data_IF_660192189156
#
_entry.id   IF_660192189156
#
_cell.length_a   1.000
_cell.length_b   1.000
_cell.length_c   1.000
_cell.angle_alpha   90.00
_cell.angle_beta   90.00
_cell.angle_gamma   90.00
#
_symmetry.space_group_name_H-M   'P 1'
#
loop_
_entity.id
_entity.type
_entity.pdbx_description
1 polymer ?
#
# COMPACT_ATOMS: atom_id res chain seq x y z
N UNK A 1 -4.01 7.80 -8.78
CA UNK A 1 -3.32 7.28 -7.87
C UNK A 1 -2.73 5.85 -8.50
N UNK A 2 -1.10 5.73 -8.46
CA UNK A 2 -0.77 4.35 -8.32
C UNK A 2 -1.10 3.43 -7.32
N UNK A 3 -1.53 2.17 -7.48
CA UNK A 3 -1.26 1.07 -6.92
C UNK A 3 0.10 0.93 -6.22
N UNK A 4 0.76 0.82 -4.99
CA UNK A 4 1.79 -0.30 -4.52
C UNK A 4 1.75 -1.45 -5.10
N UNK A 5 2.87 -1.68 -5.70
CA UNK A 5 3.21 -3.50 -6.07
C UNK A 5 3.21 -3.97 -4.61
N UNK A 6 3.22 -5.30 -4.21
CA UNK A 6 3.94 -6.24 -3.69
C UNK A 6 4.45 -6.26 -3.26
N UNK A 7 5.35 -5.63 -3.63
CA UNK A 7 6.68 -5.56 -3.67
C UNK A 7 7.16 -4.81 -2.88
N UNK A 8 6.67 -3.56 -3.05
CA UNK A 8 6.69 -2.02 -2.00
C UNK A 8 5.53 -2.54 -0.99
N UNK A 9 4.81 -2.97 -0.49
CA UNK A 9 4.28 -3.72 0.73
C UNK A 9 4.75 -4.11 1.29
N UNK A 10 5.55 -5.38 1.31
CA UNK A 10 6.64 -5.95 1.97
C UNK A 10 7.72 -5.56 2.33
N UNK A 11 8.41 -3.98 1.35
CA UNK A 11 9.35 -3.37 2.08
C UNK A 11 8.65 -2.06 3.05
N UNK A 12 7.65 -1.55 2.96
CA UNK A 12 6.89 -1.10 3.79
C UNK A 12 7.05 -1.74 5.23
N UNK A 13 6.22 -3.25 4.90
CA UNK A 13 5.99 -3.74 6.06
C UNK A 13 7.03 -4.04 6.70
N UNK A 14 8.76 -5.02 6.02
CA UNK A 14 9.60 -4.82 6.79
C UNK A 14 10.24 -3.42 7.88
N UNK A 15 10.53 -2.41 6.63
CA UNK A 15 10.72 -1.04 7.39
C UNK A 15 10.12 -0.71 8.48
N UNK A 16 8.44 -0.92 8.26
CA UNK A 16 7.72 -0.73 9.74
C UNK A 16 7.65 -1.25 10.98
N UNK A 17 8.36 -2.75 11.26
CA UNK A 17 8.81 -3.00 12.10
C UNK A 17 10.20 -3.26 12.13
N UNK A 18 11.14 -2.12 11.52
CA UNK A 18 12.32 -2.00 11.92
C UNK A 18 12.29 -0.34 12.02
N UNK A 19 11.16 -0.13 12.57
CA UNK A 19 11.20 1.38 13.32
C UNK A 19 11.31 2.53 12.48
N UNK A 20 11.31 2.33 11.09
CA UNK A 20 11.45 3.23 10.08
C UNK A 20 10.20 4.52 10.21
N UNK A 21 10.50 5.79 10.34
CA UNK A 21 9.32 7.01 9.77
C UNK A 21 8.82 7.01 8.49
N UNK A 22 7.61 7.05 8.24
CA UNK A 22 6.67 7.12 7.21
C UNK A 22 7.84 7.65 5.58
N UNK A 23 8.62 8.81 6.28
CA UNK A 23 9.64 9.64 5.44
C UNK A 23 10.29 9.02 4.90
N UNK A 24 11.27 8.02 5.47
CA UNK A 24 11.84 7.47 5.42
C UNK A 24 11.57 6.02 4.40
N UNK A 25 10.72 5.45 4.12
CA UNK A 25 9.99 3.96 3.76
C UNK A 25 9.72 4.87 2.34
N UNK A 26 9.21 6.18 2.35
CA UNK A 26 8.74 6.64 1.28
C UNK A 26 9.83 7.19 0.40
N UNK A 27 10.88 7.39 0.69
CA UNK A 27 11.94 8.03 0.23
C UNK A 27 12.72 6.57 -0.48
N UNK A 28 12.56 5.34 0.21
CA UNK A 28 13.17 4.31 -0.20
C UNK A 28 12.94 3.84 -1.52
N UNK A 29 11.21 4.04 -1.52
CA UNK A 29 10.23 3.22 -2.34
C UNK A 29 10.19 4.49 -3.49
N UNK A 30 10.63 5.82 -3.10
CA UNK A 30 10.32 6.59 -4.15
C UNK A 30 9.46 6.93 -4.58
N UNK A 31 8.11 6.99 -3.08
CA UNK A 31 6.88 7.23 -3.57
C UNK A 31 6.36 8.70 -2.50
N UNK A 32 5.28 9.25 -2.72
CA UNK A 32 5.00 10.15 -1.48
C UNK A 32 5.01 9.67 -0.25
N UNK A 33 5.12 10.34 0.79
CA UNK A 33 5.15 10.12 2.18
C UNK A 33 3.41 9.87 2.69
N UNK A 34 2.67 10.54 2.00
CA UNK A 34 1.21 10.19 1.87
C UNK A 34 0.76 9.20 1.23
N UNK A 35 1.08 8.41 0.23
CA UNK A 35 0.71 7.04 -0.35
C UNK A 35 1.22 6.20 0.73
N UNK A 36 2.29 6.13 1.54
CA UNK A 36 2.76 5.61 2.44
C UNK A 36 1.73 5.74 3.49
N UNK A 37 1.46 6.46 3.79
CA UNK A 37 0.86 7.06 5.33
C UNK A 37 -0.69 6.53 5.28
N UNK A 38 -1.23 6.48 3.83
CA UNK A 38 -2.79 6.06 3.21
C UNK A 38 -2.98 4.56 3.51
N UNK A 39 -1.73 4.08 2.83
CA UNK A 39 -1.90 2.51 3.21
C UNK A 39 -1.59 1.99 4.42
N UNK A 40 -0.87 2.88 5.34
CA UNK A 40 -0.36 2.26 6.80
C UNK A 40 -1.86 2.35 7.51
N UNK A 41 -2.41 3.83 7.69
CA UNK A 41 -3.66 3.89 8.06
C UNK A 41 -5.31 2.97 7.22
N UNK A 42 -5.13 2.70 6.21
CA UNK A 42 -6.07 1.69 5.98
C UNK A 42 -6.36 0.57 6.30
N UNK A 43 -4.74 0.03 6.93
CA UNK A 43 -4.38 -1.64 7.14
C UNK A 43 -4.25 -1.45 8.99
N UNK A 44 -4.58 -1.27 10.01
CA UNK A 44 -4.03 -0.90 11.04
C UNK A 44 -4.58 -2.48 11.58
N UNK A 45 -3.93 -3.67 12.54
CA UNK A 45 -2.17 -3.17 12.03
C UNK A 45 -1.83 -3.74 10.88
N UNK A 46 -1.14 -3.08 10.45
CA UNK A 46 -0.31 -2.45 9.24
C UNK A 46 0.27 -4.58 8.83
N UNK A 47 -0.37 -4.77 7.79
CA UNK A 47 0.42 -6.21 7.19
C UNK A 47 -0.01 -6.08 5.63
N UNK A 48 1.09 -6.68 4.68
CA UNK A 48 1.61 -6.52 3.45
C UNK A 48 0.38 -7.36 2.60
N UNK A 49 0.33 -8.37 2.73
CA UNK A 49 -0.61 -9.82 2.40
C UNK A 49 -1.98 -9.04 2.53
N UNK A 50 -3.05 -8.11 3.87
CA UNK A 50 -4.26 -7.58 3.90
C UNK A 50 -3.80 -6.48 3.21
N UNK A 51 -2.92 -5.61 3.21
CA UNK A 51 -2.53 -4.26 2.43
C UNK A 51 -3.38 -4.62 0.54
N UNK A 52 -2.17 -5.97 0.37
CA UNK A 52 -2.65 -6.10 -0.73
C UNK A 52 -4.01 -6.47 -1.16
N UNK A 53 -4.66 -7.33 -0.67
CA UNK A 53 -5.68 -8.31 -0.70
C UNK A 53 -6.73 -7.00 -0.75
N UNK A 54 -6.75 -6.05 0.30
CA UNK A 54 -7.85 -5.09 -0.24
C UNK A 54 -7.80 -3.96 -1.39
N UNK A 55 -6.23 -3.65 -1.27
CA UNK A 55 -5.68 -2.79 -3.16
C UNK A 55 -6.64 -3.93 -4.23
N UNK A 56 -6.31 -5.14 -4.52
CA UNK A 56 -7.02 -6.09 -5.23
C UNK A 56 -8.78 -6.20 -5.02
N UNK A 57 -9.22 -5.77 -4.12
CA UNK A 57 -10.42 -5.76 -4.10
C UNK A 57 -11.02 -4.51 -4.24
N UNK A 58 -10.42 -3.50 -3.77
CA UNK A 58 -10.75 -2.22 -4.35
C UNK A 58 -10.54 -1.51 -6.15
N UNK A 59 -9.62 -2.51 -6.80
CA UNK A 59 -9.12 -2.37 -8.18
C UNK A 59 -10.42 -2.98 -8.87
N UNK A 60 -11.33 -3.97 -7.92
CA UNK A 60 -12.09 -5.10 -8.56
C UNK A 60 -13.44 -4.00 -8.63
N UNK A 61 -13.79 -3.55 -7.93
CA UNK A 61 -14.79 -2.17 -7.62
C UNK A 61 -14.72 -1.23 -8.47
N UNK A 62 -13.45 -1.04 -8.68
CA UNK A 62 -13.42 -0.05 -10.05
C UNK A 62 -12.80 -0.90 -11.30
N UNK A 63 -13.56 -2.11 -11.42
CA UNK A 63 -13.89 -2.37 -12.75
C UNK A 63 -15.15 -1.68 -13.70
N UNK A 64 -14.87 -1.29 -14.75
CA UNK A 64 -15.99 -0.42 -15.80
C UNK A 64 -16.81 -2.08 -15.58
N UNK A 65 -17.98 -1.36 -15.49
CA UNK A 65 -19.55 -2.47 -15.81
C UNK A 65 -19.25 -2.89 -17.43
N UNK A 66 -18.43 -3.59 -17.77
CA UNK A 66 -18.55 -4.28 -18.89
C UNK A 66 -20.28 -4.45 -19.09
N UNK A 67 -20.92 -3.76 -19.48
CA UNK A 67 -22.45 -3.93 -20.11
C UNK A 67 -22.05 -4.41 -21.81
N UNK A 68 -22.60 -5.69 -21.91
CA UNK A 68 -22.92 -6.29 -23.30
C UNK A 68 -24.18 -7.30 -23.16
#
# INVERSE_FOLDING_TARGET
MTSLSSQERTVIQTLLELNYSVRAIARFINRSPATVSVEIHQVTPYKADIAHALALKKRHLRGRHHTH
#
